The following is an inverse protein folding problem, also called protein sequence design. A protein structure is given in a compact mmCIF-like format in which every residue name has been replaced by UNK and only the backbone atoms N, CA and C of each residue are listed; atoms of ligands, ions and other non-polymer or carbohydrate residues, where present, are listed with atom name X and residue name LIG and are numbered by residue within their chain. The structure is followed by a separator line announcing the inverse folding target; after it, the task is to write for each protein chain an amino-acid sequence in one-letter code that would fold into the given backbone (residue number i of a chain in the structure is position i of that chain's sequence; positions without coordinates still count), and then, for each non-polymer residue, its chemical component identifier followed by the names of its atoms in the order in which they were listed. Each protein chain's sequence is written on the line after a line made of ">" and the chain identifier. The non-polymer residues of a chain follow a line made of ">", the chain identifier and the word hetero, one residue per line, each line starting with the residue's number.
data_IF_976600688068
#
_entry.id   IF_976600688068
#
_cell.length_a   1.000
_cell.length_b   1.000
_cell.length_c   1.000
_cell.angle_alpha   90.00
_cell.angle_beta   90.00
_cell.angle_gamma   90.00
#
_symmetry.space_group_name_H-M   'P 1'
#
loop_
_entity.id
_entity.type
_entity.pdbx_description
1 polymer ?
#
# COMPACT_ATOMS: atom_id res chain seq x y z
N UNK A 1 21.11 -16.29 -13.81
CA UNK A 1 19.61 -16.24 -14.41
C UNK A 1 18.77 -15.04 -13.62
N UNK A 2 18.48 -14.21 -14.66
CA UNK A 2 17.82 -12.67 -14.20
C UNK A 2 16.23 -12.79 -13.46
N UNK A 3 15.58 -14.41 -13.36
CA UNK A 3 14.35 -14.27 -12.68
C UNK A 3 14.61 -14.82 -11.36
N UNK A 4 15.84 -15.80 -11.47
CA UNK A 4 16.12 -15.85 -9.58
C UNK A 4 16.49 -14.66 -9.01
N UNK A 5 16.96 -14.01 -9.52
CA UNK A 5 17.84 -12.81 -8.48
C UNK A 5 16.66 -11.97 -8.81
N UNK A 6 15.46 -11.70 -9.74
CA UNK A 6 14.01 -10.93 -8.81
C UNK A 6 13.33 -11.48 -8.25
N UNK A 7 13.21 -12.66 -8.45
CA UNK A 7 12.68 -13.50 -7.21
C UNK A 7 13.00 -13.24 -5.69
N UNK A 8 14.44 -13.72 -5.70
CA UNK A 8 15.13 -13.50 -4.59
C UNK A 8 14.98 -12.10 -3.74
N UNK A 9 15.41 -11.32 -4.49
CA UNK A 9 15.09 -9.71 -4.02
C UNK A 9 13.58 -9.40 -3.73
N UNK A 10 12.92 -9.67 -4.27
CA UNK A 10 11.11 -9.66 -3.90
C UNK A 10 10.94 -10.38 -2.72
N UNK A 11 11.50 -11.41 -2.59
CA UNK A 11 11.38 -12.29 -1.38
C UNK A 11 11.87 -11.70 0.08
N UNK A 12 13.60 -11.43 -0.36
CA UNK A 12 13.88 -10.51 0.44
C UNK A 12 13.17 -9.45 1.32
N UNK A 13 12.73 -8.25 0.09
CA UNK A 13 12.29 -7.50 0.77
C UNK A 13 10.80 -7.63 0.91
N UNK A 14 10.09 -8.66 0.71
CA UNK A 14 8.95 -8.67 1.55
C UNK A 14 9.07 -9.44 3.20
N UNK A 15 10.20 -10.27 3.49
CA UNK A 15 10.41 -10.67 4.82
C UNK A 15 11.04 -9.47 5.51
N UNK A 16 11.85 -8.68 4.90
CA UNK A 16 12.03 -6.95 5.34
C UNK A 16 10.82 -6.92 6.10
N UNK A 17 9.52 -6.08 5.26
CA UNK A 17 8.88 -5.76 5.11
C UNK A 17 7.80 -6.27 6.36
N UNK A 18 7.41 -7.41 6.10
CA UNK A 18 6.74 -8.21 7.36
C UNK A 18 7.47 -7.79 8.97
N UNK A 19 8.65 -8.55 8.78
CA UNK A 19 9.61 -8.63 10.32
C UNK A 19 9.25 -7.14 10.50
N UNK A 20 9.75 -6.38 10.00
CA UNK A 20 9.74 -4.58 10.20
C UNK A 20 8.59 -3.89 11.03
N UNK A 21 7.73 -4.45 9.81
CA UNK A 21 6.33 -3.99 10.48
C UNK A 21 5.46 -4.79 11.69
N UNK A 22 5.74 -6.03 11.22
CA UNK A 22 5.46 -6.88 12.64
C UNK A 22 6.43 -6.55 14.11
N UNK A 23 7.40 -5.86 14.23
CA UNK A 23 7.89 -5.36 15.24
C UNK A 23 7.77 -4.39 15.50
N UNK A 24 6.82 -3.42 14.53
CA UNK A 24 6.58 -1.97 15.06
C UNK A 24 4.65 -2.43 15.95
N UNK A 25 4.05 -3.36 14.93
CA UNK A 25 2.92 -3.60 15.64
C UNK A 25 2.85 -5.20 15.20
N UNK A 26 2.23 -6.09 16.02
CA UNK A 26 1.88 -7.01 15.55
C UNK A 26 0.80 -7.51 14.75
N UNK A 27 -0.13 -6.61 14.54
CA UNK A 27 -1.08 -6.75 13.78
C UNK A 27 -0.76 -6.38 12.52
N UNK A 28 0.48 -6.31 12.05
CA UNK A 28 0.62 -6.17 10.80
C UNK A 28 0.96 -6.97 10.27
N UNK A 29 1.60 -8.14 10.77
CA UNK A 29 1.58 -9.96 10.42
C UNK A 29 0.36 -10.29 10.32
N UNK A 30 -0.35 -10.25 10.90
CA UNK A 30 -2.22 -10.86 10.73
C UNK A 30 -2.26 -10.43 9.48
N UNK A 31 -2.67 -8.85 9.22
CA UNK A 31 -2.88 -8.46 8.10
C UNK A 31 -2.37 -9.16 6.68
N UNK A 32 -0.92 -8.71 6.83
CA UNK A 32 -0.23 -8.97 5.78
C UNK A 32 -0.46 -10.43 5.02
N UNK A 33 -0.66 -11.57 6.23
CA UNK A 33 -0.39 -12.86 6.00
C UNK A 33 -2.57 -13.17 5.16
N UNK A 34 -3.15 -12.21 5.31
CA UNK A 34 -4.51 -12.68 5.00
C UNK A 34 -4.83 -12.46 3.81
N UNK A 35 -3.73 -10.56 3.21
CA UNK A 35 -3.47 -10.81 2.24
C UNK A 35 -3.19 -11.65 1.08
N UNK A 36 -2.30 -12.62 1.85
CA UNK A 36 -1.61 -13.51 0.91
C UNK A 36 -2.33 -14.87 0.59
N UNK A 37 -3.21 -14.86 1.92
CA UNK A 37 -4.33 -16.35 2.16
C UNK A 37 -5.51 -15.93 0.76
N UNK A 38 -6.05 -14.78 0.93
CA UNK A 38 -6.96 -14.19 -0.24
C UNK A 38 -6.38 -14.76 -1.81
N UNK A 39 -5.20 -14.21 -2.00
CA UNK A 39 -4.52 -13.95 -3.26
C UNK A 39 -4.32 -15.40 -3.54
N UNK A 40 -3.72 -16.23 -2.77
CA UNK A 40 -3.67 -17.74 -3.62
C UNK A 40 -4.70 -18.40 -3.63
N UNK A 41 -5.93 -18.09 -2.43
CA UNK A 41 -7.62 -19.38 -2.74
C UNK A 41 -7.68 -19.33 -4.29
N UNK A 42 -7.47 -17.72 -5.26
CA UNK A 42 -7.39 -17.41 -6.30
C UNK A 42 -9.63 -17.21 -6.99
N UNK A 43 -9.89 -17.31 -5.74
CA UNK A 43 -11.90 -16.91 -6.27
C UNK A 43 -11.73 -15.67 -6.23
N UNK A 44 -12.86 -15.10 -7.61
CA UNK A 44 -12.94 -13.82 -7.43
C UNK A 44 -13.26 -12.46 -6.27
N UNK A 45 -13.88 -12.94 -5.62
CA UNK A 45 -14.30 -12.54 -4.10
C UNK A 45 -13.11 -12.62 -3.29
N UNK A 46 -12.07 -13.55 -2.94
CA UNK A 46 -11.18 -13.53 -2.39
C UNK A 46 -9.99 -12.30 -3.40
N UNK A 47 -9.77 -12.72 -4.50
CA UNK A 47 -8.45 -11.61 -4.87
C UNK A 47 -9.13 -10.36 -4.78
N UNK A 48 -10.62 -9.72 -4.50
CA UNK A 48 -11.20 -8.57 -3.97
C UNK A 48 -10.84 -7.94 -2.64
N UNK A 49 -10.99 -9.23 -2.08
CA UNK A 49 -11.00 -8.99 -0.97
C UNK A 49 -8.99 -8.39 -0.28
N UNK A 50 -8.04 -9.28 -1.03
CA UNK A 50 -6.92 -9.49 -1.33
C UNK A 50 -6.41 -7.22 -1.18
N UNK A 51 -7.35 -7.13 -2.60
CA UNK A 51 -7.25 -5.56 -2.99
C UNK A 51 -7.57 -4.80 -1.30
N UNK A 52 -8.66 -4.85 -1.20
CA UNK A 52 -9.39 -4.36 0.31
C UNK A 52 -8.15 -4.15 1.17
N UNK A 53 -7.69 -5.49 1.46
CA UNK A 53 -7.31 -5.62 2.77
C UNK A 53 -5.40 -4.70 2.05
N UNK A 54 -4.98 -4.34 1.14
CA UNK A 54 -3.89 -3.68 0.56
C UNK A 54 -4.46 -2.04 1.50
N UNK A 55 -5.24 -1.77 1.19
CA UNK A 55 -5.86 -0.35 1.81
C UNK A 55 -5.94 -0.11 2.91
N UNK A 56 -5.96 -1.49 3.70
CA UNK A 56 -6.50 -1.35 5.21
C UNK A 56 -4.92 -1.47 5.40
N UNK A 57 -3.51 -1.76 5.26
CA UNK A 57 -2.66 -2.32 5.32
C UNK A 57 -1.87 -0.12 5.50
N UNK A 58 -2.09 0.07 4.52
CA UNK A 58 -1.79 1.56 4.19
C UNK A 58 -2.37 2.27 5.07
N UNK A 59 -3.46 2.28 5.42
CA UNK A 59 -4.30 3.02 6.78
C UNK A 59 -3.54 2.95 7.88
N UNK A 60 -3.37 1.89 8.24
CA UNK A 60 -2.88 0.69 9.51
C UNK A 60 -1.19 1.81 9.40
N UNK A 61 -0.61 1.57 8.34
CA UNK A 61 1.18 2.31 8.33
C UNK A 61 0.88 3.73 8.47
N UNK A 62 -0.01 4.69 7.80
CA UNK A 62 0.01 6.20 7.71
C UNK A 62 -0.59 6.47 9.27
N UNK A 63 -1.04 5.36 9.98
CA UNK A 63 -1.89 6.01 11.31
C UNK A 63 -0.23 5.70 12.68
N UNK A 64 0.61 4.74 11.93
CA UNK A 64 1.60 4.83 12.62
C UNK A 64 2.48 5.59 12.36
N UNK A 65 2.80 5.86 11.43
CA UNK A 65 4.14 6.72 10.96
C UNK A 65 3.36 8.34 10.88
N UNK A 66 2.15 8.75 10.74
CA UNK A 66 1.98 9.94 11.35
C UNK A 66 0.04 9.95 12.10
N UNK A 67 0.08 10.08 13.26
CA UNK A 67 -1.35 10.01 13.86
C UNK A 67 -2.45 10.79 12.80
N UNK A 68 -3.46 10.35 13.17
CA UNK A 68 -4.52 11.18 12.64
C UNK A 68 -4.31 12.25 13.26
N UNK A 69 -4.49 13.61 12.50
CA UNK A 69 -5.06 14.63 12.71
C UNK A 69 -6.42 15.12 12.05
N UNK A 70 -7.11 16.29 12.54
CA UNK A 70 -7.98 16.68 11.24
C UNK A 70 -7.71 17.52 10.21
N UNK A 71 -5.91 17.96 9.78
CA UNK A 71 -5.64 18.57 8.45
C UNK A 71 -4.73 17.57 8.07
N UNK A 72 -4.21 17.48 6.80
CA UNK A 72 -3.21 16.82 6.00
C UNK A 72 -2.72 17.95 5.68
N UNK A 73 -1.18 17.60 5.22
CA UNK A 73 -0.43 18.84 3.81
C UNK A 73 -0.41 17.97 2.41
N UNK A 74 -0.46 18.87 1.65
CA UNK A 74 -0.36 18.39 0.41
C UNK A 74 0.95 18.51 -0.11
N UNK A 75 1.00 17.98 -1.66
CA UNK A 75 2.51 18.48 -2.08
C UNK A 75 3.68 20.05 -2.23
N UNK A 76 2.56 20.81 -2.07
CA UNK A 76 2.07 21.98 -2.52
C UNK A 76 2.16 22.60 -0.92
N UNK A 77 2.41 22.02 0.51
CA UNK A 77 2.25 22.91 1.50
C UNK A 77 0.51 23.08 2.28
N UNK A 78 0.03 22.87 1.14
CA UNK A 78 -1.65 23.26 1.31
C UNK A 78 -1.99 22.20 2.32
N UNK A 79 -2.94 22.53 3.60
CA UNK A 79 -3.94 22.31 4.07
C UNK A 79 -5.42 21.53 3.60
N UNK A 80 -5.25 20.22 3.73
CA UNK A 80 -7.01 19.27 3.52
C UNK A 80 -7.32 18.97 4.76
N UNK A 81 -8.50 18.97 4.59
CA UNK A 81 -9.47 18.37 5.38
C UNK A 81 -9.08 16.90 5.19
N UNK A 82 -9.76 16.22 6.44
CA UNK A 82 -9.91 14.60 6.43
C UNK A 82 -10.81 14.49 5.61
N UNK A 83 -11.09 13.51 4.40
CA UNK A 83 -12.34 13.59 3.16
C UNK A 83 -11.94 11.73 3.62
N UNK A 84 -12.57 11.35 2.61
CA UNK A 84 -12.99 9.51 2.54
C UNK A 84 -11.47 9.24 1.90
N UNK A 85 -10.30 9.92 1.79
CA UNK A 85 -9.08 9.51 1.15
C UNK A 85 -8.13 9.90 2.02
N UNK A 86 -8.74 10.14 3.62
CA UNK A 86 -7.57 10.08 4.74
C UNK A 86 -6.44 9.78 4.69
N UNK A 87 -6.67 8.19 4.48
CA UNK A 87 -5.26 7.10 5.07
C UNK A 87 -4.34 7.92 3.71
N UNK A 88 -4.48 7.88 2.84
CA UNK A 88 -3.74 8.00 1.68
C UNK A 88 -3.38 9.90 1.86
N UNK A 89 -4.04 10.74 1.89
CA UNK A 89 -3.54 11.57 2.62
C UNK A 89 -2.43 12.01 3.23
N UNK A 90 -2.57 11.32 4.79
CA UNK A 90 -2.14 11.17 5.67
C UNK A 90 -0.64 10.35 5.14
N UNK A 91 -0.68 9.45 4.67
CA UNK A 91 0.94 8.79 4.00
C UNK A 91 1.79 9.75 3.17
N UNK A 92 1.01 10.57 2.15
CA UNK A 92 2.07 11.57 1.42
C UNK A 92 1.97 12.97 2.21
N UNK A 93 1.31 13.43 3.23
CA UNK A 93 1.40 14.06 4.42
C UNK A 93 3.42 13.87 5.11
N UNK A 94 2.75 12.59 5.65
CA UNK A 94 4.17 12.66 6.49
C UNK A 94 5.46 12.02 5.79
N UNK A 95 5.07 11.82 4.04
CA UNK A 95 6.38 11.79 3.55
C UNK A 95 6.58 13.08 3.24
N UNK A 96 5.94 13.66 2.95
CA UNK A 96 6.01 15.39 2.43
C UNK A 96 6.97 16.04 3.92
N UNK A 97 6.27 15.72 5.21
CA UNK A 97 6.56 16.19 6.58
C UNK A 97 8.57 16.09 6.73
N UNK A 98 8.32 14.47 6.53
CA UNK A 98 10.14 13.86 7.41
C UNK A 98 11.29 14.12 6.52
N UNK A 99 10.93 14.32 5.22
CA UNK A 99 12.55 13.70 4.35
C UNK A 99 12.67 15.77 3.47
N UNK A 100 13.57 15.65 3.51
CA UNK A 100 14.39 16.77 2.33
C UNK A 100 14.79 16.54 1.27
N UNK A 101 14.22 15.55 0.36
CA UNK A 101 14.95 14.75 -0.73
C UNK A 101 13.44 14.89 -1.70
N UNK A 102 13.19 16.05 -2.14
CA UNK A 102 11.96 15.84 -3.01
C UNK A 102 11.71 14.88 -4.20
N UNK A 103 12.71 14.60 -4.65
CA UNK A 103 12.79 13.52 -5.48
C UNK A 103 12.21 12.22 -5.78
N UNK A 104 12.88 12.05 -4.36
CA UNK A 104 12.31 10.25 -3.77
C UNK A 104 11.13 10.49 -3.34
N UNK A 105 10.79 11.47 -2.76
CA UNK A 105 8.76 11.33 -2.17
C UNK A 105 7.90 11.90 -3.45
N UNK A 106 8.24 12.33 -4.20
CA UNK A 106 7.68 12.84 -5.60
C UNK A 106 7.04 11.59 -5.83
N UNK A 107 8.56 10.55 -6.35
CA UNK A 107 8.01 9.09 -6.56
C UNK A 107 7.11 8.28 -5.65
N UNK A 108 7.63 8.16 -4.60
CA UNK A 108 6.78 7.19 -3.54
C UNK A 108 5.23 8.09 -3.88
N UNK A 109 4.91 9.75 -3.64
CA UNK A 109 3.28 9.46 -3.94
C UNK A 109 2.55 9.13 -5.45
N UNK A 110 3.15 9.53 -5.92
CA UNK A 110 3.23 8.61 -7.09
C UNK A 110 2.93 7.14 -7.62
N UNK A 111 3.54 6.38 -6.93
CA UNK A 111 3.58 5.21 -6.66
C UNK A 111 2.78 4.86 -5.48
N UNK A 112 2.31 5.46 -4.68
CA UNK A 112 1.11 5.65 -3.63
C UNK A 112 -0.49 5.60 -4.38
N UNK A 113 -0.47 6.99 -4.52
CA UNK A 113 -1.30 7.32 -5.35
C UNK A 113 -1.90 6.33 -6.60
N UNK A 114 -1.08 6.16 -7.24
CA UNK A 114 -1.62 4.81 -8.58
C UNK A 114 -2.27 3.62 -8.04
N UNK A 115 -1.51 3.25 -6.70
CA UNK A 115 -1.67 1.86 -6.01
C UNK A 115 -3.08 1.71 -5.09
N UNK A 116 -3.24 2.86 -4.65
CA UNK A 116 -4.61 3.61 -4.45
C UNK A 116 -5.66 3.51 -4.86
N UNK A 117 -5.33 4.00 -6.56
CA UNK A 117 -6.68 4.68 -6.96
C UNK A 117 -6.88 3.34 -7.81
N UNK A 118 -5.90 2.69 -8.43
CA UNK A 118 -5.92 1.13 -9.19
C UNK A 118 -6.86 0.43 -8.31
N UNK A 119 -6.45 0.20 -7.20
CA UNK A 119 -7.90 -0.67 -5.75
C UNK A 119 -8.77 -0.67 -5.95
N UNK A 120 -9.05 1.03 -5.87
CA UNK A 120 -10.15 1.34 -5.78
C UNK A 120 -10.75 1.23 -7.46
N UNK A 121 -10.61 1.23 -7.98
CA UNK A 121 -11.02 0.86 -10.03
C UNK A 121 -10.79 -0.23 -9.98
N UNK A 122 -10.55 -1.27 -9.58
CA UNK A 122 -10.94 -2.39 -9.94
C UNK A 122 -11.88 -3.08 -8.97
N UNK A 123 -11.94 -2.50 -8.30
CA UNK A 123 -12.95 -3.20 -7.30
C UNK A 123 -14.05 -2.47 -7.67
N UNK A 124 -14.36 -1.16 -7.96
CA UNK A 124 -15.23 -0.55 -8.64
C UNK A 124 -15.99 -0.58 -9.82
N UNK A 125 -15.45 -1.30 -10.74
CA UNK A 125 -15.82 -1.81 -12.06
C UNK A 125 -16.37 -3.41 -12.14
N UNK A 126 -16.06 -4.08 -10.66
CA UNK A 126 -16.63 -5.31 -10.53
C UNK A 126 -18.03 -5.05 -9.88
N UNK A 127 -18.52 -4.18 -9.23
CA UNK A 127 -19.46 -3.32 -8.42
C UNK A 127 -20.83 -3.01 -9.36
N UNK A 128 -20.13 -2.29 -10.49
CA UNK A 128 -20.74 -1.76 -11.53
C UNK A 128 -21.56 -2.51 -12.71
N UNK A 129 -20.60 -3.81 -12.63
CA UNK A 129 -21.14 -4.94 -13.85
C UNK A 129 -20.45 -4.70 -15.00
N UNK A 130 -19.56 -3.94 -15.08
CA UNK A 130 -18.67 -3.47 -16.01
C UNK A 130 -17.69 -4.76 -16.77
N UNK A 131 -16.97 -5.34 -15.43
CA UNK A 131 -16.54 -6.62 -15.39
C UNK A 131 -16.94 -7.50 -14.24
N UNK A 132 -16.78 -8.68 -14.38
CA UNK A 132 -17.18 -9.58 -13.46
C UNK A 132 -16.49 -9.91 -12.11
N UNK A 133 -14.92 -9.60 -12.24
CA UNK A 133 -13.61 -9.91 -11.37
C UNK A 133 -12.28 -9.54 -11.69
N UNK A 134 -12.01 -9.35 -10.37
CA UNK A 134 -10.60 -9.13 -10.28
C UNK A 134 -9.58 -10.64 -11.07
N UNK A 135 -8.64 -10.31 -11.66
CA UNK A 135 -7.78 -11.19 -12.20
C UNK A 135 -6.45 -11.52 -11.72
N UNK A 136 -5.94 -12.52 -11.01
CA UNK A 136 -5.02 -13.11 -10.23
C UNK A 136 -3.85 -12.42 -10.43
N UNK A 137 -3.55 -11.89 -11.94
CA UNK A 137 -2.32 -10.80 -12.78
C UNK A 137 -2.84 -9.73 -11.92
N UNK A 138 -3.83 -9.13 -12.36
CA UNK A 138 -4.43 -7.83 -11.54
C UNK A 138 -4.05 -7.42 -9.96
N UNK A 139 -4.07 -8.81 -9.23
CA UNK A 139 -4.31 -8.83 -7.90
C UNK A 139 -2.50 -9.06 -7.28
N UNK A 140 -2.10 -9.78 -8.09
CA UNK A 140 -0.71 -9.74 -7.77
C UNK A 140 0.53 -8.72 -8.46
N UNK A 141 -0.48 -8.01 -9.17
CA UNK A 141 0.97 -6.90 -9.32
C UNK A 141 0.57 -5.97 -8.59
N UNK A 142 -1.04 -5.68 -7.84
CA UNK A 142 -1.09 -4.57 -6.65
C UNK A 142 -0.25 -5.20 -5.46
N UNK A 143 0.04 -6.30 -5.08
CA UNK A 143 0.66 -6.71 -3.65
C UNK A 143 1.69 -6.81 -3.89
N UNK A 144 2.13 -7.38 -5.14
CA UNK A 144 3.68 -6.91 -5.43
C UNK A 144 4.17 -5.23 -5.50
N UNK A 145 3.33 -4.07 -5.98
CA UNK A 145 3.47 -3.31 -5.57
C UNK A 145 2.68 -2.39 -4.23
N UNK A 146 2.93 -2.94 -3.54
CA UNK A 146 2.64 -3.03 -1.76
C UNK A 146 3.63 -3.05 -1.41
N UNK A 147 4.24 -3.93 -1.39
CA UNK A 147 5.48 -4.33 -1.05
C UNK A 147 6.94 -3.94 -1.32
N UNK A 148 6.66 -3.37 -2.32
CA UNK A 148 7.67 -2.36 -3.14
C UNK A 148 7.89 -1.20 -2.20
N UNK A 149 6.67 -0.31 -2.14
CA UNK A 149 6.38 0.76 -1.80
C UNK A 149 6.65 0.71 -0.26
N UNK A 150 5.93 -0.26 0.28
CA UNK A 150 6.12 -0.38 1.99
C UNK A 150 7.83 -0.31 2.33
N UNK A 151 8.42 -1.30 1.65
CA UNK A 151 9.88 -1.20 1.72
C UNK A 151 10.78 -0.16 1.79
N UNK A 152 10.05 0.65 0.58
CA UNK A 152 10.64 2.25 0.42
C UNK A 152 10.46 3.09 1.58
N UNK A 153 9.29 3.13 2.16
CA UNK A 153 8.93 3.64 2.76
C UNK A 153 9.68 3.74 4.20
N UNK A 154 9.32 2.57 4.82
CA UNK A 154 10.06 1.76 5.91
C UNK A 154 11.34 2.57 5.84
N UNK A 155 11.79 2.13 4.91
CA UNK A 155 13.90 3.05 4.89
C UNK A 155 13.56 4.29 4.90
N UNK A 156 12.75 5.45 4.39
CA UNK A 156 12.51 6.70 5.02
C UNK A 156 12.11 7.06 6.17
N UNK A 157 11.28 6.60 6.81
CA UNK A 157 10.81 6.69 8.12
C UNK A 157 11.45 5.76 9.38
N UNK A 158 12.21 4.76 8.94
CA UNK A 158 13.75 4.33 9.65
C UNK A 158 15.02 4.89 9.49
#
# INVERSE_FOLDING_TARGET
>A
MRGNSLSRYYESNKKFVISTLSSIDEQFKEELNNIDVHLYSGSANNLSEALWNIRKVLCHYANVVCPISDETIDAEGRKRKAKSSVCLNHIISALYQKVDKQISIELLDIGVTELWNKVEKLNALGIKGVRTKVTEDEAFQCVSQLYVLLGQMIRIFN
#
